data_IF_583492693713
#
_entry.id   IF_583492693713
#
_cell.length_a   1.000
_cell.length_b   1.000
_cell.length_c   1.000
_cell.angle_alpha   90.00
_cell.angle_beta   90.00
_cell.angle_gamma   90.00
#
_symmetry.space_group_name_H-M   'P 1'
#
loop_
_entity.id
_entity.type
_entity.pdbx_description
1 polymer ?
#
# COMPACT_ATOMS: atom_id res chain seq x y z
N UNK A 1 -2.89 -31.33 18.25
CA UNK A 1 -1.24 -31.26 17.95
C UNK A 1 -0.88 -31.08 17.05
N UNK A 2 -1.39 -32.17 15.65
CA UNK A 2 -1.10 -30.96 13.93
C UNK A 2 -1.34 -30.00 13.50
N UNK A 3 -2.58 -29.28 13.77
CA UNK A 3 -3.07 -28.35 12.84
C UNK A 3 -2.08 -27.13 13.57
N UNK A 4 -1.49 -26.89 15.02
CA UNK A 4 -0.69 -25.83 14.96
C UNK A 4 1.01 -26.17 14.35
N UNK A 5 1.25 -27.07 14.02
CA UNK A 5 2.15 -27.14 13.06
C UNK A 5 2.00 -26.77 11.86
N UNK A 6 1.32 -26.67 11.19
CA UNK A 6 0.76 -26.51 10.19
C UNK A 6 0.70 -24.85 9.95
N UNK A 7 -0.25 -24.67 11.03
CA UNK A 7 -0.56 -23.08 10.88
C UNK A 7 0.92 -22.21 11.05
N UNK A 8 1.85 -22.41 11.64
CA UNK A 8 3.02 -22.14 12.31
C UNK A 8 4.32 -22.00 10.67
N UNK A 9 3.54 -23.58 10.33
CA UNK A 9 4.31 -23.33 9.10
C UNK A 9 4.22 -22.49 7.93
N UNK A 10 2.55 -22.13 7.38
CA UNK A 10 1.74 -20.83 6.98
C UNK A 10 2.88 -19.37 7.28
N UNK A 11 2.90 -19.45 8.27
CA UNK A 11 2.95 -18.13 8.81
C UNK A 11 4.83 -17.89 9.14
N UNK A 12 5.25 -18.77 8.95
CA UNK A 12 6.82 -19.00 8.97
C UNK A 12 7.10 -18.14 7.29
N UNK A 13 6.38 -19.09 6.20
CA UNK A 13 6.88 -19.36 5.27
C UNK A 13 6.44 -17.79 4.39
N UNK A 14 5.44 -17.28 4.80
CA UNK A 14 4.46 -15.69 4.86
C UNK A 14 5.52 -14.91 4.90
N UNK A 15 6.04 -14.43 6.89
CA UNK A 15 7.30 -13.87 7.23
C UNK A 15 8.21 -13.76 6.35
N UNK A 16 8.89 -15.16 5.54
CA UNK A 16 9.98 -15.18 5.09
C UNK A 16 9.92 -14.15 3.93
N UNK A 17 8.77 -14.51 3.64
CA UNK A 17 8.69 -13.53 2.09
C UNK A 17 8.30 -12.32 2.38
N UNK A 18 7.75 -12.07 3.47
CA UNK A 18 7.63 -10.30 3.68
C UNK A 18 9.53 -9.44 4.59
N UNK A 19 10.16 -10.75 4.73
CA UNK A 19 11.37 -9.83 5.19
C UNK A 19 12.31 -9.53 4.00
N UNK A 20 12.24 -10.93 2.75
CA UNK A 20 12.66 -10.41 1.82
C UNK A 20 12.13 -9.46 1.31
N UNK A 21 11.30 -8.82 1.17
CA UNK A 21 10.40 -7.97 0.27
C UNK A 21 10.86 -6.52 0.96
N UNK A 22 10.31 -6.57 2.18
CA UNK A 22 11.09 -5.39 3.11
C UNK A 22 12.62 -5.34 3.11
N UNK A 23 13.39 -5.81 3.31
CA UNK A 23 14.91 -5.79 3.18
C UNK A 23 15.16 -5.06 1.44
N UNK A 24 14.44 -5.74 0.54
CA UNK A 24 14.65 -4.99 -0.54
C UNK A 24 14.42 -3.53 -0.83
N UNK A 25 13.14 -3.30 -0.69
CA UNK A 25 12.39 -1.79 -0.17
C UNK A 25 13.44 -1.05 0.38
N UNK A 26 14.11 -1.63 1.65
CA UNK A 26 14.56 -0.73 2.14
C UNK A 26 16.33 -0.35 1.84
N UNK A 27 16.98 -0.99 0.35
CA UNK A 27 17.73 -0.91 -0.37
C UNK A 27 17.65 0.13 -1.18
N UNK A 28 16.17 0.85 -1.40
CA UNK A 28 15.83 1.51 -2.18
C UNK A 28 15.78 2.47 -1.40
N UNK A 29 16.44 3.19 -0.48
CA UNK A 29 16.03 4.25 0.32
C UNK A 29 15.47 5.91 -0.75
N UNK A 30 15.61 6.02 -1.60
CA UNK A 30 15.00 6.93 -2.25
C UNK A 30 13.66 7.03 -2.53
N UNK A 31 13.39 6.00 -2.64
CA UNK A 31 12.18 5.27 -3.14
C UNK A 31 11.30 4.67 -1.87
N UNK A 32 11.40 4.34 -0.94
CA UNK A 32 10.79 4.65 0.98
C UNK A 32 10.90 5.99 1.11
N UNK A 33 11.53 6.65 1.27
CA UNK A 33 11.23 8.35 1.50
C UNK A 33 10.07 8.54 0.37
N UNK A 34 10.19 8.66 -0.86
CA UNK A 34 9.32 9.11 -1.73
C UNK A 34 7.48 8.60 -1.57
N UNK A 35 8.24 7.51 -1.07
CA UNK A 35 6.98 6.66 -0.55
C UNK A 35 5.92 7.22 0.78
N UNK A 36 6.29 7.48 1.32
CA UNK A 36 6.26 8.32 2.91
C UNK A 36 5.62 9.56 2.64
N UNK A 37 6.50 10.28 1.62
CA UNK A 37 5.91 12.03 1.59
C UNK A 37 4.43 11.72 0.65
N UNK A 38 4.88 11.11 -0.36
CA UNK A 38 3.60 10.88 -1.83
C UNK A 38 2.18 10.79 -1.14
N UNK A 39 1.33 10.03 0.26
CA UNK A 39 0.59 10.32 1.06
C UNK A 39 -0.26 11.62 1.67
N UNK A 40 1.14 12.03 2.40
CA UNK A 40 1.48 13.86 2.91
C UNK A 40 0.64 14.42 2.18
N UNK A 41 1.63 15.07 0.48
CA UNK A 41 1.45 15.40 -0.27
C UNK A 41 -0.46 15.61 -1.24
N UNK A 42 -0.32 13.97 -1.32
CA UNK A 42 -1.87 13.79 -1.78
C UNK A 42 -2.88 14.24 -0.91
N UNK A 43 -2.47 14.24 0.34
CA UNK A 43 -3.66 14.81 1.33
C UNK A 43 -3.87 15.97 1.56
N UNK A 44 -2.56 16.62 1.67
CA UNK A 44 -2.10 18.44 1.40
C UNK A 44 -2.38 18.74 0.45
N UNK A 45 -3.09 18.29 -0.74
CA UNK A 45 -2.90 19.43 -1.95
C UNK A 45 -4.03 19.93 -2.18
N UNK A 46 -5.16 18.25 -2.39
CA UNK A 46 -6.24 18.73 -2.74
C UNK A 46 -7.31 19.83 -1.23
N UNK A 47 -6.40 19.53 0.21
CA UNK A 47 -7.07 20.28 1.01
C UNK A 47 -6.60 21.91 0.52
N UNK A 48 -5.03 22.23 0.00
CA UNK A 48 -4.93 23.46 -0.63
C UNK A 48 -5.57 24.11 -1.60
N UNK A 49 -5.99 22.99 -2.75
CA UNK A 49 -6.66 23.32 -4.01
C UNK A 49 -8.14 23.52 -3.49
N UNK A 50 -8.85 23.03 -2.57
CA UNK A 50 -10.17 23.27 -3.37
C UNK A 50 -10.66 23.75 -1.79
N UNK A 51 -9.71 24.36 -0.78
CA UNK A 51 -10.23 25.27 -0.09
C UNK A 51 -10.14 26.81 -0.66
N UNK A 52 -9.13 27.39 -1.84
CA UNK A 52 -8.83 27.84 -2.51
C UNK A 52 -10.46 27.92 -3.72
N UNK A 53 -10.78 26.79 -4.38
CA UNK A 53 -11.90 26.56 -4.85
C UNK A 53 -13.15 27.13 -4.29
N UNK A 54 -13.25 26.45 -2.81
CA UNK A 54 -14.27 26.55 -2.35
C UNK A 54 -15.00 28.22 -1.72
N UNK A 55 -13.62 28.97 -1.50
CA UNK A 55 -14.03 30.73 -1.17
C UNK A 55 -14.34 31.39 -2.68
N UNK A 56 -14.16 30.98 -4.12
CA UNK A 56 -14.58 31.29 -4.73
C UNK A 56 -16.06 30.61 -5.66
N UNK A 57 -16.49 29.58 -4.87
CA UNK A 57 -17.78 29.06 -5.05
C UNK A 57 -18.78 29.25 -4.37
N UNK A 58 -18.58 30.12 -3.14
CA UNK A 58 -19.61 30.79 -2.14
C UNK A 58 -20.91 31.82 -2.65
N UNK A 59 -20.27 32.02 -4.59
CA UNK A 59 -21.76 32.10 -5.17
C UNK A 59 -22.32 31.34 -5.91
N UNK A 60 -22.26 29.61 -5.51
CA UNK A 60 -23.46 28.83 -6.48
C UNK A 60 -23.24 27.10 -6.36
N UNK A 61 -24.38 27.18 -5.59
CA UNK A 61 -25.53 25.97 -4.83
C UNK A 61 -24.88 24.62 -5.06
N UNK A 62 -23.84 24.66 -4.83
CA UNK A 62 -23.62 22.87 -4.86
C UNK A 62 -23.55 22.65 -3.25
N UNK A 63 -24.37 22.39 -2.81
CA UNK A 63 -24.54 21.71 -1.21
C UNK A 63 -24.26 22.15 -0.54
N UNK A 64 -24.28 22.34 1.22
CA UNK A 64 -23.67 22.47 1.99
C UNK A 64 -22.25 21.86 2.30
N UNK A 65 -21.54 22.21 1.86
CA UNK A 65 -19.83 21.84 2.13
C UNK A 65 -19.43 22.21 3.08
N UNK A 66 -19.35 21.97 4.62
CA UNK A 66 -19.28 21.90 5.80
C UNK A 66 -17.96 21.60 5.83
N UNK A 67 -17.00 22.48 6.83
CA UNK A 67 -16.01 21.50 6.86
C UNK A 67 -15.39 20.25 7.16
N UNK A 68 -16.28 19.92 7.82
CA UNK A 68 -16.86 18.53 8.91
C UNK A 68 -16.97 17.78 7.39
N UNK A 69 -17.71 17.77 6.45
CA UNK A 69 -18.11 16.85 5.71
C UNK A 69 -16.90 16.35 4.36
N UNK A 70 -16.44 17.87 4.49
CA UNK A 70 -15.08 18.03 3.37
C UNK A 70 -13.66 17.03 4.03
N UNK A 71 -13.65 17.16 5.03
CA UNK A 71 -12.89 16.55 5.81
C UNK A 71 -13.16 14.98 5.68
N UNK A 72 -14.38 14.32 5.62
CA UNK A 72 -14.59 12.71 5.79
C UNK A 72 -14.41 12.77 4.42
N UNK A 73 -15.30 13.63 3.46
CA UNK A 73 -14.59 12.95 1.79
C UNK A 73 -13.33 12.95 1.43
N UNK A 74 -12.09 13.90 2.21
CA UNK A 74 -10.61 13.30 1.75
C UNK A 74 -10.39 12.28 2.72
N UNK A 75 -10.99 11.82 3.86
CA UNK A 75 -10.19 11.07 4.74
C UNK A 75 -10.92 9.54 3.55
N UNK A 76 -12.23 9.20 3.23
CA UNK A 76 -12.41 8.11 2.40
C UNK A 76 -11.59 8.27 1.15
N UNK A 77 -11.43 9.25 0.21
CA UNK A 77 -10.66 9.18 -1.04
C UNK A 77 -9.08 8.88 -0.66
N UNK A 78 -8.61 9.47 0.98
CA UNK A 78 -7.32 8.77 1.33
C UNK A 78 -7.14 7.48 1.41
N UNK A 79 -8.33 6.84 2.11
CA UNK A 79 -8.15 5.38 2.75
C UNK A 79 -8.22 4.31 1.03
N UNK A 80 -8.91 4.91 -0.01
CA UNK A 80 -9.25 4.50 -0.93
C UNK A 80 -8.38 4.46 -2.02
N UNK A 81 -7.38 5.13 -2.14
CA UNK A 81 -6.09 5.42 -2.81
C UNK A 81 -4.90 4.58 -1.85
N UNK A 82 -4.84 4.91 -0.64
CA UNK A 82 -3.96 3.60 0.34
C UNK A 82 -4.21 2.13 -0.53
N UNK A 83 -5.33 1.74 -0.17
CA UNK A 83 -6.14 0.47 -0.85
C UNK A 83 -5.87 0.24 -2.18
N UNK A 84 -5.43 1.34 -3.31
CA UNK A 84 -5.26 0.71 -4.69
C UNK A 84 -3.41 1.01 -4.91
N UNK A 85 -2.29 1.53 -3.43
CA UNK A 85 -1.32 1.27 -3.75
C UNK A 85 -0.72 0.07 -3.43
N UNK A 86 -1.61 -0.52 -2.26
CA UNK A 86 -1.55 -1.77 -2.48
C UNK A 86 -1.78 -2.84 -3.34
N UNK A 87 -2.49 -2.74 -3.93
CA UNK A 87 -2.44 -3.46 -4.89
C UNK A 87 -1.36 -3.20 -6.30
N UNK A 88 -1.36 -2.19 -6.52
CA UNK A 88 -0.41 -1.41 -7.11
C UNK A 88 1.13 -2.18 -6.95
N UNK A 89 1.63 -2.45 -5.42
CA UNK A 89 2.41 -3.11 -5.24
C UNK A 89 3.17 -4.02 -5.73
N UNK A 90 1.75 -4.99 -5.79
CA UNK A 90 2.05 -6.49 -6.63
C UNK A 90 2.51 -6.68 -7.63
N UNK A 91 2.08 -5.88 -8.80
CA UNK A 91 2.80 -6.31 -9.89
C UNK A 91 4.38 -5.74 -9.95
N UNK A 92 4.66 -4.37 -9.13
CA UNK A 92 5.96 -3.72 -9.45
C UNK A 92 6.79 -4.43 -8.68
N UNK A 93 6.40 -5.31 -7.59
CA UNK A 93 7.81 -6.25 -6.94
C UNK A 93 7.83 -7.13 -7.87
N UNK A 94 6.94 -7.74 -8.40
CA UNK A 94 7.17 -8.82 -9.55
C UNK A 94 8.15 -8.47 -10.36
N UNK A 95 8.00 -6.83 -10.91
CA UNK A 95 8.70 -6.73 -11.93
C UNK A 95 10.24 -6.26 -11.54
N UNK A 96 10.62 -5.79 -10.88
CA UNK A 96 11.50 -5.52 -9.78
C UNK A 96 12.07 -6.92 -9.47
N UNK A 97 12.30 -8.26 -9.16
CA UNK A 97 12.49 -9.69 -9.31
C UNK A 97 12.93 -10.45 -11.13
N UNK A 98 12.47 -9.70 -11.67
CA UNK A 98 12.59 -10.36 -13.01
C UNK A 98 11.71 -10.87 -13.24
N UNK A 99 10.60 -10.37 -13.57
CA UNK A 99 9.29 -11.15 -13.70
C UNK A 99 9.22 -12.19 -14.70
N UNK A 100 9.99 -12.00 -15.79
CA UNK A 100 10.49 -13.61 -16.77
C UNK A 100 11.11 -14.57 -15.85
N UNK A 101 11.77 -14.31 -15.36
CA UNK A 101 11.94 -15.58 -14.28
C UNK A 101 11.56 -15.56 -13.09
N UNK A 102 11.14 -14.67 -12.74
CA UNK A 102 10.06 -15.24 -11.53
C UNK A 102 8.55 -15.87 -11.11
N UNK A 103 7.85 -15.20 -12.51
CA UNK A 103 6.73 -15.58 -12.90
C UNK A 103 6.78 -17.70 -13.09
N UNK A 104 7.59 -17.75 -13.94
CA UNK A 104 6.98 -19.07 -14.46
C UNK A 104 7.64 -19.96 -13.32
N UNK A 105 8.69 -19.86 -12.68
CA UNK A 105 9.17 -20.04 -11.56
C UNK A 105 7.74 -20.37 -10.53
N UNK A 106 7.08 -19.35 -9.98
CA UNK A 106 5.77 -18.93 -9.40
C UNK A 106 4.63 -20.26 -9.58
N UNK A 107 4.56 -20.25 -11.35
CA UNK A 107 3.83 -21.06 -11.38
C UNK A 107 3.70 -22.93 -11.60
N UNK A 108 5.38 -22.98 -11.48
CA UNK A 108 5.50 -24.33 -11.41
C UNK A 108 6.20 -24.77 -9.88
N UNK A 109 6.32 -23.69 -9.01
CA UNK A 109 6.88 -24.57 -7.92
C UNK A 109 5.52 -24.73 -7.13
N UNK A 110 5.66 -25.72 -6.23
CA UNK A 110 4.81 -26.09 -4.89
C UNK A 110 4.49 -25.57 -3.57
N UNK A 111 4.34 -24.15 -4.35
CA UNK A 111 4.04 -23.59 -2.62
C UNK A 111 2.63 -23.19 -2.95
N UNK A 112 2.09 -22.57 -2.06
CA UNK A 112 0.75 -22.14 -2.14
C UNK A 112 0.76 -20.64 -2.48
N UNK A 113 0.29 -20.23 -3.46
CA UNK A 113 0.21 -18.82 -4.10
C UNK A 113 -0.86 -18.06 -2.58
N UNK A 114 -1.36 -18.20 -1.90
CA UNK A 114 -1.93 -17.55 -0.20
C UNK A 114 -0.70 -16.94 0.26
N UNK A 115 0.27 -17.58 0.61
CA UNK A 115 1.43 -17.58 1.20
C UNK A 115 2.01 -16.40 0.85
N UNK A 116 2.09 -16.07 -1.28
CA UNK A 116 2.64 -14.95 -1.39
C UNK A 116 2.19 -13.72 -1.25
N UNK A 117 0.71 -14.27 -1.75
CA UNK A 117 -0.34 -12.84 -1.79
C UNK A 117 0.07 -12.35 -0.01
N UNK A 118 -0.04 -13.04 1.11
CA UNK A 118 -0.30 -12.50 2.37
C UNK A 118 1.63 -12.25 2.72
N UNK A 119 2.56 -12.40 1.60
CA UNK A 119 3.43 -12.14 1.99
C UNK A 119 4.01 -10.67 1.58
N UNK A 120 3.41 -10.56 0.62
CA UNK A 120 3.13 -8.99 0.05
C UNK A 120 2.45 -7.91 0.60
N UNK A 121 0.99 -8.79 1.23
CA UNK A 121 0.12 -7.50 1.99
C UNK A 121 0.67 -7.36 3.08
N UNK A 122 1.35 -8.48 4.00
CA UNK A 122 2.52 -7.74 5.27
C UNK A 122 3.59 -7.13 5.06
N UNK A 123 4.30 -7.16 4.07
CA UNK A 123 5.56 -6.21 3.57
C UNK A 123 4.70 -5.12 3.04
N UNK A 124 3.81 -4.90 2.81
CA UNK A 124 3.47 -3.48 2.26
C UNK A 124 3.02 -2.72 3.71
N UNK A 125 1.97 -3.29 4.89
CA UNK A 125 2.00 -2.74 6.17
C UNK A 125 3.42 -2.47 7.06
N UNK A 126 4.31 -3.54 6.83
CA UNK A 126 5.25 -3.11 7.59
C UNK A 126 6.30 -2.01 6.73
N UNK A 127 6.24 -2.20 5.81
CA UNK A 127 6.63 -0.87 4.65
C UNK A 127 6.09 0.69 5.12
N UNK A 128 4.99 0.62 5.63
CA UNK A 128 4.16 1.79 5.96
C UNK A 128 4.21 1.88 7.53
N UNK A 129 4.88 1.08 8.50
CA UNK A 129 5.67 1.24 9.28
C UNK A 129 6.33 1.49 10.33
N UNK A 130 7.85 1.41 9.40
CA UNK A 130 9.08 1.27 9.52
C UNK A 130 9.55 3.08 9.91
N UNK A 131 9.26 4.08 9.48
CA UNK A 131 9.16 5.45 10.00
C UNK A 131 9.42 5.32 11.65
N UNK A 132 9.28 4.02 12.04
CA UNK A 132 9.41 4.42 13.38
C UNK A 132 10.75 3.41 14.35
#
# INVERSE_FOLDING_TARGET
MRTNKKFRRIFSKTFAIAEKNVRTQIRFKFFMLWKWFLPIITLLMPILILDKVFELSTSSKIGPWTPENYMIFIFIGYTIMIMQTMIDYIPKSLIQEKYWKTLPLLMTAPFNRFYLLFGYIISEFVGILIPF
#
